data_IF_670668965869
#
_entry.id   IF_670668965869
#
_cell.length_a   1.000
_cell.length_b   1.000
_cell.length_c   1.000
_cell.angle_alpha   90.00
_cell.angle_beta   90.00
_cell.angle_gamma   90.00
#
_symmetry.space_group_name_H-M   'P 1'
#
loop_
_entity.id
_entity.type
_entity.pdbx_description
1 polymer ?
#
# COMPACT_ATOMS: atom_id res chain seq x y z
N UNK A 1 22.12 15.66 22.12
CA UNK A 1 21.34 15.74 21.07
C UNK A 1 21.26 14.41 20.57
N UNK A 2 19.62 14.79 20.22
CA UNK A 2 18.85 13.34 19.64
C UNK A 2 18.73 13.91 18.20
N UNK A 3 18.38 12.71 17.07
CA UNK A 3 18.20 13.28 15.69
C UNK A 3 16.74 13.42 14.82
N UNK A 4 15.96 13.21 15.70
CA UNK A 4 14.32 13.28 15.10
C UNK A 4 13.82 13.54 16.55
N UNK A 5 13.75 14.17 17.32
CA UNK A 5 12.09 14.83 18.14
C UNK A 5 10.88 15.30 17.22
N UNK A 6 9.83 14.26 17.69
CA UNK A 6 8.57 14.91 17.17
C UNK A 6 7.08 14.89 18.07
N UNK A 7 6.17 15.26 17.93
CA UNK A 7 5.05 15.14 18.57
C UNK A 7 3.88 15.31 18.34
N UNK A 8 2.74 15.74 18.58
CA UNK A 8 1.45 16.69 17.63
C UNK A 8 1.77 18.01 17.62
N UNK A 9 1.64 19.25 16.82
CA UNK A 9 1.24 20.22 16.71
C UNK A 9 1.31 21.33 17.93
N UNK A 10 1.17 20.68 18.60
CA UNK A 10 0.16 21.16 19.73
C UNK A 10 1.34 20.99 21.42
N UNK A 11 2.00 20.61 20.96
CA UNK A 11 3.11 20.17 21.62
C UNK A 11 4.38 21.09 21.38
N UNK A 12 4.70 21.85 20.22
CA UNK A 12 5.33 22.62 19.82
C UNK A 12 5.60 24.19 21.18
N UNK A 13 4.08 24.55 21.01
CA UNK A 13 4.83 25.43 22.84
C UNK A 13 3.07 24.85 23.84
N UNK A 14 3.85 25.07 25.04
CA UNK A 14 4.91 24.94 26.01
C UNK A 14 6.32 24.19 25.73
N UNK A 15 5.79 22.70 25.38
CA UNK A 15 6.18 21.68 25.86
C UNK A 15 7.21 21.51 25.26
N UNK A 16 7.71 21.54 23.82
CA UNK A 16 9.26 21.28 23.36
C UNK A 16 9.89 22.29 23.45
N UNK A 17 9.44 23.91 23.43
CA UNK A 17 9.85 25.10 24.03
C UNK A 17 10.65 24.49 25.24
N UNK A 18 10.09 24.28 26.20
CA UNK A 18 10.61 23.80 27.71
C UNK A 18 11.63 22.38 27.87
N UNK A 19 11.51 21.91 26.78
CA UNK A 19 12.30 20.70 26.41
C UNK A 19 13.47 21.29 26.32
N UNK A 20 13.31 21.83 24.64
CA UNK A 20 14.88 22.54 24.73
C UNK A 20 15.67 23.41 25.24
N UNK A 21 15.09 24.61 26.63
CA UNK A 21 15.57 25.48 27.02
C UNK A 21 16.06 24.23 28.33
N UNK A 22 15.46 23.25 28.88
CA UNK A 22 15.90 22.96 29.82
C UNK A 22 17.20 21.81 29.85
N UNK A 23 17.23 21.07 28.67
CA UNK A 23 17.98 20.30 27.91
C UNK A 23 19.37 21.47 27.70
N UNK A 24 19.41 22.19 26.65
CA UNK A 24 20.31 23.38 26.42
C UNK A 24 20.76 24.06 27.60
N UNK A 25 20.01 24.15 28.53
CA UNK A 25 20.66 24.91 29.53
C UNK A 25 21.36 24.09 30.50
N UNK A 26 20.98 22.85 30.64
CA UNK A 26 22.01 21.71 31.39
C UNK A 26 23.44 21.71 30.68
N UNK A 27 23.38 21.20 29.18
CA UNK A 27 24.13 20.46 28.16
C UNK A 27 25.06 21.12 27.69
N UNK A 28 24.77 22.48 27.24
CA UNK A 28 25.35 23.27 26.65
C UNK A 28 25.37 22.98 24.92
N UNK A 29 24.18 21.78 24.61
CA UNK A 29 24.60 21.50 23.41
C UNK A 29 22.72 21.11 22.61
N UNK A 30 22.91 21.63 21.31
CA UNK A 30 21.31 21.43 20.84
C UNK A 30 20.72 20.14 21.67
N UNK A 31 19.90 20.31 21.46
CA UNK A 31 18.48 19.28 21.87
C UNK A 31 18.48 18.14 21.30
N UNK A 32 17.68 19.00 19.97
CA UNK A 32 17.35 17.59 18.74
C UNK A 32 18.08 18.28 17.30
N UNK A 33 18.71 17.38 16.15
CA UNK A 33 18.77 18.28 15.16
C UNK A 33 17.68 18.54 14.12
N UNK A 34 16.42 17.96 14.33
CA UNK A 34 15.18 17.92 13.43
C UNK A 34 13.95 17.86 14.51
N UNK A 35 13.11 18.55 14.04
CA UNK A 35 11.30 18.66 14.85
C UNK A 35 10.47 18.57 13.54
N UNK A 36 9.67 17.50 14.23
CA UNK A 36 8.69 16.94 12.81
C UNK A 36 7.31 16.91 14.15
N UNK A 37 6.19 17.81 13.80
CA UNK A 37 4.71 17.95 14.39
C UNK A 37 3.94 17.03 13.06
N UNK A 38 3.25 16.32 14.12
CA UNK A 38 2.12 16.03 13.15
C UNK A 38 0.69 16.89 13.22
N UNK A 39 -0.49 16.83 12.24
CA UNK A 39 -1.26 17.24 12.32
C UNK A 39 -2.34 16.45 13.06
N UNK A 40 -3.28 16.70 13.82
CA UNK A 40 -4.68 15.84 14.36
C UNK A 40 -4.53 14.85 13.97
N UNK A 41 -5.08 13.82 14.49
CA UNK A 41 -6.55 12.71 13.78
C UNK A 41 -8.37 13.41 14.41
N UNK A 42 -8.66 13.66 13.83
CA UNK A 42 -10.16 14.31 13.91
C UNK A 42 -11.17 13.40 13.50
N UNK A 43 -12.18 13.01 14.05
CA UNK A 43 -13.47 12.65 13.49
C UNK A 43 -14.48 13.02 13.48
N UNK A 44 -15.51 12.30 13.25
CA UNK A 44 -16.79 12.64 12.46
C UNK A 44 -16.96 13.71 10.96
N UNK A 45 -18.15 14.70 10.87
CA UNK A 45 -18.05 15.12 9.49
C UNK A 45 -17.59 16.86 10.19
N UNK A 46 -17.68 17.03 11.48
CA UNK A 46 -17.07 18.68 11.72
C UNK A 46 -16.26 18.42 12.13
N UNK A 47 -15.50 17.28 12.35
CA UNK A 47 -13.51 17.22 12.47
C UNK A 47 -13.63 17.67 13.98
N UNK A 48 -14.20 17.26 14.36
CA UNK A 48 -13.92 17.28 16.10
C UNK A 48 -12.64 16.44 16.60
N UNK A 49 -12.01 17.00 17.46
CA UNK A 49 -10.81 16.51 18.15
C UNK A 49 -11.11 15.60 18.76
N UNK A 50 -10.51 14.23 18.91
CA UNK A 50 -10.61 13.28 19.15
C UNK A 50 -9.94 13.43 20.72
N UNK A 51 -10.82 13.03 21.88
CA UNK A 51 -10.22 12.92 23.17
C UNK A 51 -10.85 12.28 24.02
N UNK A 52 -10.29 12.06 25.08
CA UNK A 52 -10.84 11.14 25.97
C UNK A 52 -11.85 11.91 26.96
N UNK A 53 -11.99 13.17 27.10
CA UNK A 53 -12.76 14.13 27.41
C UNK A 53 -13.87 13.74 27.07
N UNK A 54 -14.19 13.98 25.69
CA UNK A 54 -15.42 14.22 25.08
C UNK A 54 -15.71 13.13 24.58
N UNK A 55 -15.53 11.60 25.34
CA UNK A 55 -15.92 10.15 24.75
C UNK A 55 -15.91 9.74 23.10
N UNK A 56 -15.31 10.46 22.60
CA UNK A 56 -15.20 10.33 20.65
C UNK A 56 -13.68 9.72 21.18
N UNK A 57 -13.50 8.93 22.07
CA UNK A 57 -11.57 8.55 21.87
C UNK A 57 -12.29 6.89 21.15
N UNK A 58 -11.42 6.76 19.85
CA UNK A 58 -11.10 5.57 19.64
C UNK A 58 -9.60 5.16 19.62
N UNK A 59 -9.05 3.61 19.95
CA UNK A 59 -8.03 3.55 19.76
C UNK A 59 -7.41 2.75 18.25
N UNK A 60 -6.74 2.29 18.44
CA UNK A 60 -5.98 1.69 17.32
C UNK A 60 -6.29 0.61 17.30
N UNK A 61 -6.32 -0.01 19.00
CA UNK A 61 -6.31 -1.58 19.17
C UNK A 61 -8.16 -1.85 18.93
N UNK A 62 -8.97 -0.81 18.83
CA UNK A 62 -10.22 -1.31 18.60
C UNK A 62 -10.87 -1.20 17.29
N UNK A 63 -9.95 -0.82 16.32
CA UNK A 63 -9.89 -0.09 15.09
C UNK A 63 -9.73 -1.46 14.17
N UNK A 64 -8.27 -1.87 14.67
CA UNK A 64 -7.88 -3.07 14.20
C UNK A 64 -8.70 -4.63 14.51
N UNK A 65 -9.96 -4.75 15.47
CA UNK A 65 -10.04 -5.54 15.14
C UNK A 65 -12.19 -5.60 14.33
N UNK A 66 -12.03 -4.16 13.27
CA UNK A 66 -12.58 -4.15 12.29
C UNK A 66 -12.59 -3.98 10.88
N UNK A 67 -11.32 -3.21 10.93
CA UNK A 67 -10.42 -2.74 9.85
C UNK A 67 -9.12 -3.45 9.90
N UNK A 68 -8.79 -4.12 8.47
CA UNK A 68 -7.44 -4.59 8.12
C UNK A 68 -6.45 -3.65 8.52
N UNK A 69 -5.17 -3.84 9.23
CA UNK A 69 -3.86 -3.42 9.37
C UNK A 69 -2.79 -2.77 8.29
N UNK A 70 -3.30 -3.12 6.84
CA UNK A 70 -2.62 -2.62 5.58
C UNK A 70 -3.70 -1.09 5.41
N UNK A 71 -5.08 -1.36 5.66
CA UNK A 71 -6.47 -0.67 4.72
C UNK A 71 -5.76 0.88 6.04
N UNK A 72 -5.55 0.30 6.98
CA UNK A 72 -5.32 1.50 8.12
C UNK A 72 -4.32 2.37 8.14
N UNK A 73 -3.22 1.09 7.98
CA UNK A 73 -1.94 1.79 7.87
C UNK A 73 -1.71 2.96 6.48
N UNK A 74 -2.23 2.59 5.26
CA UNK A 74 -2.61 2.89 4.13
C UNK A 74 -3.15 4.41 4.23
N UNK A 75 -4.10 4.01 4.76
CA UNK A 75 -5.24 5.32 5.54
C UNK A 75 -4.33 6.79 6.35
N UNK A 76 -3.64 6.19 7.33
CA UNK A 76 -1.96 7.04 8.04
C UNK A 76 -1.78 7.14 6.78
N UNK A 77 -0.92 6.63 6.42
CA UNK A 77 0.70 7.05 5.42
C UNK A 77 0.71 7.91 4.51
N UNK A 78 -0.76 7.92 3.56
CA UNK A 78 -0.74 8.10 2.47
C UNK A 78 -1.09 9.50 2.41
N UNK A 79 -1.29 10.26 3.65
CA UNK A 79 -1.95 11.65 4.41
C UNK A 79 -0.55 12.60 4.43
N UNK A 80 -0.54 13.72 3.74
CA UNK A 80 0.79 14.50 4.53
C UNK A 80 0.83 14.65 5.99
N UNK A 81 1.67 13.93 6.08
CA UNK A 81 1.62 14.25 7.91
C UNK A 81 1.48 15.48 9.11
N UNK A 82 1.66 16.96 8.31
CA UNK A 82 1.32 18.23 9.30
C UNK A 82 -0.20 18.37 8.74
N UNK A 83 -1.01 18.05 8.10
CA UNK A 83 -2.27 18.03 7.79
C UNK A 83 -3.16 17.13 9.20
N UNK A 84 -3.80 18.02 9.25
CA UNK A 84 -5.13 17.12 10.05
C UNK A 84 -6.00 15.75 9.11
N UNK A 85 -5.79 14.42 9.83
CA UNK A 85 -6.42 13.18 9.00
C UNK A 85 -7.62 13.35 9.86
N UNK A 86 -8.78 13.10 8.67
CA UNK A 86 -10.13 12.92 9.37
C UNK A 86 -10.59 11.85 9.46
N UNK A 87 -10.46 10.63 9.97
CA UNK A 87 -11.37 9.72 10.29
C UNK A 87 -12.74 9.46 10.45
N UNK A 88 -12.88 8.65 9.24
CA UNK A 88 -14.67 8.27 9.16
C UNK A 88 -14.87 6.68 8.83
N UNK A 89 -15.91 6.24 9.09
CA UNK A 89 -15.55 4.64 8.05
C UNK A 89 -15.90 4.76 6.73
N UNK A 90 -16.31 6.41 5.87
CA UNK A 90 -15.98 6.76 4.73
C UNK A 90 -14.80 6.58 4.20
N UNK A 91 -13.99 6.85 5.03
CA UNK A 91 -12.73 7.91 4.96
C UNK A 91 -11.98 5.95 4.60
N UNK A 92 -12.04 5.10 5.33
CA UNK A 92 -11.47 3.97 5.71
C UNK A 92 -11.81 3.48 4.14
N UNK A 93 -13.20 2.94 4.25
CA UNK A 93 -13.40 2.67 2.85
C UNK A 93 -12.99 3.08 1.44
N UNK A 94 -12.96 4.34 1.43
CA UNK A 94 -12.02 4.99 0.36
C UNK A 94 -10.17 4.80 0.17
N UNK A 95 -10.05 4.17 1.60
CA UNK A 95 -8.23 3.60 1.71
C UNK A 95 -8.36 2.41 0.75
N UNK A 96 -9.22 1.55 1.47
CA UNK A 96 -9.79 -0.16 1.25
C UNK A 96 -9.69 -0.18 -0.73
N UNK A 97 -10.41 0.68 -0.87
CA UNK A 97 -10.85 0.68 -2.44
C UNK A 97 -9.01 1.12 -2.76
N UNK A 98 -8.56 2.08 -2.40
CA UNK A 98 -7.50 2.55 -2.83
C UNK A 98 -6.39 1.83 -2.97
N UNK A 99 -6.40 1.35 -1.37
CA UNK A 99 -5.30 0.14 -1.31
C UNK A 99 -5.72 -1.55 -2.76
N UNK A 100 -6.64 -1.50 -2.90
CA UNK A 100 -7.00 -2.39 -3.77
C UNK A 100 -6.44 -2.34 -4.77
N UNK A 101 -6.73 -0.98 -5.52
CA UNK A 101 -6.33 -0.58 -6.73
C UNK A 101 -4.40 -0.89 -6.83
N UNK A 102 -3.80 -0.85 -5.81
CA UNK A 102 -2.36 -0.58 -5.80
C UNK A 102 -2.28 -2.27 -5.90
N UNK A 103 -2.87 -3.12 -5.04
CA UNK A 103 -2.42 -4.62 -4.90
C UNK A 103 -2.79 -5.39 -6.52
N UNK A 104 -3.81 -5.09 -6.88
CA UNK A 104 -4.26 -4.98 -8.40
C UNK A 104 -3.41 -5.05 -9.37
N UNK A 105 -2.77 -4.17 -9.35
CA UNK A 105 -1.87 -3.41 -10.36
C UNK A 105 -0.25 -4.10 -10.54
N UNK A 106 -0.03 -4.51 -9.31
CA UNK A 106 1.09 -5.46 -8.95
C UNK A 106 0.77 -6.88 -9.11
N UNK A 107 -0.14 -7.52 -8.85
CA UNK A 107 -0.91 -8.59 -9.15
C UNK A 107 -1.03 -8.98 -10.33
N UNK A 108 -1.38 -8.26 -11.39
CA UNK A 108 -1.60 -8.01 -12.97
C UNK A 108 -0.84 -7.88 -13.62
N UNK A 109 0.41 -7.23 -13.13
CA UNK A 109 2.10 -7.32 -13.51
C UNK A 109 2.68 -8.30 -13.51
N UNK A 110 2.87 -8.52 -11.82
CA UNK A 110 3.34 -10.70 -11.77
C UNK A 110 2.58 -11.40 -12.43
N UNK A 111 2.08 -11.45 -12.86
CA UNK A 111 1.09 -12.46 -13.56
C UNK A 111 1.62 -12.68 -14.86
N UNK A 112 1.87 -11.52 -15.59
CA UNK A 112 2.54 -11.63 -17.15
C UNK A 112 4.34 -11.94 -16.88
N UNK A 113 4.99 -12.23 -15.50
CA UNK A 113 6.23 -13.04 -15.79
C UNK A 113 6.11 -14.31 -16.45
N UNK A 114 5.03 -15.46 -16.26
CA UNK A 114 4.75 -16.47 -16.71
C UNK A 114 4.81 -16.57 -18.57
N UNK A 115 4.48 -15.26 -18.98
CA UNK A 115 4.39 -15.21 -20.74
C UNK A 115 5.01 -14.14 -20.80
N UNK A 116 6.34 -13.53 -20.41
CA UNK A 116 7.61 -12.81 -20.59
C UNK A 116 7.96 -13.59 -21.47
N UNK A 117 8.34 -12.30 -22.80
CA UNK A 117 9.52 -12.83 -23.83
C UNK A 117 10.73 -12.55 -23.32
N UNK A 118 11.95 -12.37 -23.42
CA UNK A 118 12.99 -11.78 -23.21
C UNK A 118 13.47 -10.85 -23.44
N UNK A 119 13.49 -9.74 -24.54
CA UNK A 119 13.14 -8.46 -24.80
C UNK A 119 12.18 -8.07 -26.17
N UNK A 120 11.68 -6.52 -25.81
CA UNK A 120 10.98 -6.16 -26.66
C UNK A 120 11.79 -4.55 -27.46
N UNK A 121 11.20 -4.27 -28.50
CA UNK A 121 12.15 -3.01 -29.63
C UNK A 121 11.90 -1.79 -28.31
N UNK A 122 11.14 -1.69 -27.41
CA UNK A 122 11.07 -0.53 -26.84
C UNK A 122 11.36 -0.69 -25.45
N UNK A 123 11.91 -1.87 -25.05
CA UNK A 123 12.42 -1.85 -23.74
C UNK A 123 13.14 -0.83 -23.02
N UNK A 124 13.84 0.47 -23.84
CA UNK A 124 14.49 1.13 -23.04
C UNK A 124 13.79 2.42 -23.01
N UNK A 125 12.24 2.57 -24.11
CA UNK A 125 11.62 3.87 -23.52
C UNK A 125 11.10 3.37 -22.10
N UNK A 126 10.38 2.28 -22.35
CA UNK A 126 10.01 1.66 -21.15
C UNK A 126 10.32 1.45 -19.64
N UNK A 127 11.61 1.56 -19.86
CA UNK A 127 12.31 1.24 -18.86
C UNK A 127 12.49 2.63 -17.92
N UNK A 128 12.74 3.66 -18.83
CA UNK A 128 13.31 4.65 -18.93
C UNK A 128 11.31 5.91 -18.26
N UNK A 129 10.76 5.48 -18.66
CA UNK A 129 9.03 5.89 -18.04
C UNK A 129 8.91 5.38 -17.07
N UNK A 130 9.06 4.02 -16.21
CA UNK A 130 9.06 3.92 -15.09
C UNK A 130 10.10 4.42 -13.77
N UNK A 131 11.37 4.35 -14.46
CA UNK A 131 12.48 5.37 -14.00
C UNK A 131 12.34 6.41 -13.50
N UNK A 132 11.10 7.06 -14.64
CA UNK A 132 11.07 8.72 -14.22
C UNK A 132 10.33 8.96 -13.29
N UNK A 133 9.28 8.21 -13.58
CA UNK A 133 8.14 7.81 -12.23
C UNK A 133 8.41 7.39 -10.81
N UNK A 134 9.39 6.75 -10.63
CA UNK A 134 10.36 6.14 -9.53
C UNK A 134 11.10 7.76 -8.83
N UNK A 135 11.61 8.31 -9.72
CA UNK A 135 12.77 9.89 -9.34
C UNK A 135 11.71 10.97 -9.22
N UNK A 136 10.68 10.97 -9.63
CA UNK A 136 9.55 12.06 -9.51
C UNK A 136 8.99 11.51 -7.85
N UNK A 137 8.61 10.14 -7.82
CA UNK A 137 7.71 10.12 -5.96
C UNK A 137 9.45 10.11 -5.31
N UNK A 138 10.82 9.77 -4.91
CA UNK A 138 11.59 10.24 -5.06
C UNK A 138 11.49 12.13 -4.22
N UNK A 139 11.77 12.65 -5.34
CA UNK A 139 11.49 14.51 -5.29
C UNK A 139 10.39 14.66 -4.31
N UNK A 140 9.20 14.09 -4.27
CA UNK A 140 7.97 14.67 -3.39
C UNK A 140 8.19 14.21 -2.07
N UNK A 141 9.32 13.00 -1.66
CA UNK A 141 9.47 12.20 -0.49
C UNK A 141 10.75 12.93 0.15
N UNK A 142 11.48 13.39 -0.29
CA UNK A 142 12.22 14.33 -0.05
C UNK A 142 12.20 15.81 -0.05
N UNK A 143 10.88 16.25 -0.41
CA UNK A 143 10.31 17.23 0.02
C UNK A 143 9.46 17.40 1.07
N UNK A 144 9.85 17.55 2.31
CA UNK A 144 9.29 17.31 3.33
C UNK A 144 8.04 16.01 3.82
N UNK A 145 8.22 15.00 2.65
CA UNK A 145 7.25 14.07 2.96
C UNK A 145 5.93 13.94 2.49
N UNK A 146 6.05 14.64 1.09
CA UNK A 146 4.92 15.18 0.46
C UNK A 146 4.26 13.81 0.20
N UNK A 147 3.84 12.97 1.32
CA UNK A 147 2.97 11.43 0.87
C UNK A 147 1.84 11.84 -0.08
N UNK A 148 1.13 12.36 0.10
CA UNK A 148 0.12 12.85 -1.28
C UNK A 148 -0.05 12.84 -3.27
N UNK A 149 1.01 13.67 -2.62
CA UNK A 149 1.62 14.12 -3.98
C UNK A 149 2.51 12.60 -4.60
N UNK A 150 3.06 12.07 -3.62
CA UNK A 150 3.88 10.49 -3.69
C UNK A 150 3.15 9.21 -4.38
N UNK A 151 1.70 9.57 -3.41
CA UNK A 151 0.83 8.71 -3.91
C UNK A 151 0.27 8.88 -4.85
N UNK A 152 -0.18 9.98 -5.24
CA UNK A 152 -0.26 10.11 -6.90
C UNK A 152 0.14 9.94 -8.02
N UNK A 153 1.55 9.54 -7.65
CA UNK A 153 2.94 9.28 -8.65
C UNK A 153 2.52 7.74 -8.43
N UNK A 154 2.49 7.26 -7.51
CA UNK A 154 2.09 5.70 -6.83
C UNK A 154 0.82 5.23 -7.84
N UNK A 155 -0.38 5.72 -8.18
CA UNK A 155 -1.28 5.77 -8.65
C UNK A 155 -1.02 5.85 -10.49
N UNK A 156 -0.25 6.82 -10.77
CA UNK A 156 0.39 6.89 -11.98
C UNK A 156 1.10 6.22 -12.70
N UNK A 157 1.88 5.50 -11.71
CA UNK A 157 2.86 3.70 -11.92
C UNK A 157 1.61 2.77 -12.21
N UNK A 158 0.81 3.12 -11.59
CA UNK A 158 0.11 1.70 -11.71
C UNK A 158 -0.92 1.53 -12.70
N UNK A 159 -1.59 3.13 -13.05
CA UNK A 159 -1.67 3.27 -14.54
C UNK A 159 -0.88 2.74 -15.89
N UNK A 160 0.39 2.72 -15.41
CA UNK A 160 1.11 2.81 -16.99
C UNK A 160 1.49 1.11 -16.51
N UNK A 161 1.60 0.86 -15.46
CA UNK A 161 2.11 -0.71 -14.95
C UNK A 161 0.73 -1.67 -15.83
N UNK A 162 -0.18 -1.49 -15.63
CA UNK A 162 -1.79 -2.10 -16.11
C UNK A 162 -1.50 -1.85 -17.55
N UNK A 163 -0.89 -0.53 -17.82
CA UNK A 163 -1.23 -0.39 -19.82
C UNK A 163 0.03 -1.45 -20.41
N UNK A 164 1.05 -1.34 -19.57
CA UNK A 164 2.43 -2.27 -19.97
C UNK A 164 1.64 -4.01 -19.79
N UNK A 165 0.84 -4.25 -18.29
CA UNK A 165 0.58 -5.73 -18.48
C UNK A 165 -0.71 -6.14 -19.66
N UNK A 166 -1.33 -5.33 -20.04
CA UNK A 166 -2.51 -5.46 -21.26
C UNK A 166 -1.53 -5.95 -22.43
N UNK A 167 -0.67 -5.49 -22.48
CA UNK A 167 0.18 -5.22 -23.78
C UNK A 167 0.23 -6.87 -24.83
N UNK A 168 0.12 -6.92 -25.75
CA UNK A 168 0.21 -8.16 -26.75
C UNK A 168 1.57 -8.89 -25.83
N UNK A 169 2.48 -8.71 -25.42
CA UNK A 169 3.88 -8.86 -25.13
C UNK A 169 4.13 -8.20 -24.10
N UNK A 170 5.15 -8.42 -23.49
CA UNK A 170 6.02 -8.19 -22.13
C UNK A 170 7.15 -8.42 -21.98
N UNK A 171 8.49 -7.89 -21.98
CA UNK A 171 9.74 -8.30 -21.72
C UNK A 171 9.89 -8.68 -20.63
N UNK A 172 10.66 -9.63 -20.03
CA UNK A 172 11.13 -9.92 -19.04
C UNK A 172 11.53 -8.84 -17.98
N UNK A 173 12.90 -8.15 -18.72
CA UNK A 173 13.50 -6.89 -18.44
C UNK A 173 12.30 -6.13 -17.07
N UNK A 174 12.00 -5.75 -18.46
CA UNK A 174 11.11 -4.43 -18.03
C UNK A 174 10.21 -4.57 -17.11
N UNK A 175 9.76 -5.74 -17.06
CA UNK A 175 8.32 -5.82 -16.14
C UNK A 175 8.77 -6.09 -14.57
N UNK A 176 9.92 -7.12 -14.63
CA UNK A 176 10.57 -7.40 -13.33
C UNK A 176 11.43 -5.87 -12.50
N UNK A 177 11.60 -5.07 -13.49
CA UNK A 177 12.19 -4.03 -12.91
C UNK A 177 11.49 -2.89 -12.96
N UNK A 178 10.08 -3.19 -13.66
CA UNK A 178 9.08 -2.15 -12.76
C UNK A 178 8.38 -2.73 -11.50
N UNK A 179 8.13 -3.48 -11.57
CA UNK A 179 7.28 -4.59 -9.90
C UNK A 179 8.52 -4.34 -9.01
N UNK A 180 9.55 -4.11 -8.76
CA UNK A 180 10.27 -4.12 -8.36
C UNK A 180 10.56 -2.34 -7.65
N UNK A 181 10.46 -1.53 -8.64
CA UNK A 181 10.53 -0.11 -8.46
C UNK A 181 9.14 0.22 -7.85
N UNK A 182 7.88 -0.35 -8.40
CA UNK A 182 6.58 -0.18 -7.75
C UNK A 182 6.60 -0.78 -6.48
N UNK A 183 6.99 -2.15 -6.15
CA UNK A 183 7.06 -2.68 -4.59
C UNK A 183 8.06 -1.40 -3.61
N UNK A 184 9.18 -1.18 -4.10
CA UNK A 184 9.76 -0.30 -3.10
C UNK A 184 9.27 0.99 -3.01
N UNK A 185 8.67 2.15 -3.79
CA UNK A 185 7.99 3.09 -3.37
C UNK A 185 6.16 2.67 -2.50
N UNK A 186 6.22 1.52 -3.05
CA UNK A 186 4.77 1.23 -2.06
C UNK A 186 5.29 0.91 -0.85
N UNK A 187 6.23 0.13 -0.38
CA UNK A 187 6.47 -0.22 0.44
C UNK A 187 7.31 0.95 1.23
N UNK A 188 7.54 2.16 1.18
CA UNK A 188 7.51 3.38 1.84
C UNK A 188 6.59 3.39 3.08
N UNK A 189 5.25 3.21 2.73
CA UNK A 189 4.29 3.34 3.17
C UNK A 189 3.61 2.01 3.88
N UNK A 190 4.87 1.18 4.13
CA UNK A 190 4.45 0.06 4.91
C UNK A 190 3.19 -0.89 4.56
N UNK A 191 3.09 -0.69 3.01
CA UNK A 191 2.13 -1.84 1.92
C UNK A 191 3.20 -3.36 1.54
N UNK A 192 2.20 -4.24 1.90
CA UNK A 192 3.13 -5.24 1.63
C UNK A 192 2.48 -5.77 0.40
N UNK A 193 3.44 -5.93 -0.53
CA UNK A 193 2.65 -6.60 -1.84
C UNK A 193 3.07 -8.00 -2.54
N UNK A 194 2.32 -8.70 -2.46
CA UNK A 194 2.78 -10.40 -2.79
C UNK A 194 2.84 -11.12 -1.92
N UNK A 195 3.26 -10.90 -0.63
CA UNK A 195 3.51 -11.96 0.46
C UNK A 195 1.91 -13.28 0.44
N UNK A 196 1.02 -12.21 0.37
CA UNK A 196 -0.41 -13.29 0.54
C UNK A 196 -0.36 -14.03 -0.72
N UNK A 197 0.27 -13.89 -1.77
CA UNK A 197 0.77 -14.91 -3.17
C UNK A 197 1.55 -16.02 -2.79
N UNK A 198 2.68 -16.06 -1.65
CA UNK A 198 3.97 -17.16 -1.36
C UNK A 198 3.12 -17.40 0.28
N UNK A 199 2.16 -16.94 0.36
CA UNK A 199 1.67 -18.09 1.72
C UNK A 199 0.61 -19.28 0.91
N UNK A 200 0.70 -19.36 -0.43
CA UNK A 200 -1.01 -20.02 -0.85
C UNK A 200 -0.47 -20.92 -1.80
N UNK A 201 0.74 -21.71 -2.04
CA UNK A 201 0.68 -23.07 -2.60
C UNK A 201 0.13 -23.75 -2.28
N UNK A 202 -0.78 -24.21 -1.24
CA UNK A 202 -1.88 -24.82 -0.83
C UNK A 202 -2.96 -24.16 -1.45
N UNK A 203 -3.38 -23.44 -2.14
CA UNK A 203 -4.26 -22.24 -2.79
C UNK A 203 -4.42 -22.80 -4.32
N UNK A 204 -2.45 -22.58 -4.69
CA UNK A 204 -2.35 -23.18 -5.56
C UNK A 204 -2.48 -24.47 -6.59
N UNK A 205 -2.15 -25.02 -5.44
CA UNK A 205 -2.34 -26.62 -5.60
C UNK A 205 -3.96 -27.13 -5.71
N UNK A 206 -5.04 -26.40 -4.89
CA UNK A 206 -6.17 -26.57 -5.34
C UNK A 206 -6.97 -26.28 -6.38
N UNK A 207 -6.32 -25.09 -7.11
CA UNK A 207 -6.46 -24.43 -8.03
C UNK A 207 -6.44 -25.50 -9.63
N UNK A 208 -4.95 -25.85 -9.48
CA UNK A 208 -3.99 -27.02 -10.08
C UNK A 208 -5.23 -28.58 -9.85
N UNK A 209 -5.28 -28.59 -8.58
CA UNK A 209 -6.65 -29.69 -8.72
C UNK A 209 -7.73 -29.62 -9.37
N UNK A 210 -8.19 -28.00 -9.31
CA UNK A 210 -9.61 -27.76 -9.85
C UNK A 210 -9.66 -28.30 -11.57
N UNK A 211 -8.35 -27.58 -12.02
CA UNK A 211 -8.03 -27.29 -13.19
C UNK A 211 -8.27 -29.03 -14.14
N UNK A 212 -7.23 -29.97 -13.03
CA UNK A 212 -7.22 -31.48 -13.46
C UNK A 212 -8.72 -32.24 -13.99
N UNK A 213 -9.14 -31.61 -12.52
CA UNK A 213 -10.55 -31.94 -12.21
C UNK A 213 -11.54 -31.44 -13.41
N UNK A 214 -11.79 -30.22 -14.04
CA UNK A 214 -12.34 -30.22 -15.37
C UNK A 214 -12.13 -30.60 -16.43
N UNK A 215 -10.53 -30.93 -16.59
CA UNK A 215 -9.91 -31.61 -17.72
C UNK A 215 -10.27 -33.14 -17.73
N UNK A 216 -9.89 -33.83 -16.97
CA UNK A 216 -10.95 -35.24 -16.45
C UNK A 216 -12.55 -35.16 -16.42
N UNK A 217 -12.84 -34.05 -16.60
CA UNK A 217 -14.57 -34.18 -16.85
C UNK A 217 -15.23 -35.00 -15.24
N UNK A 218 -14.40 -34.01 -13.85
CA UNK A 218 -15.02 -34.46 -12.27
C UNK A 218 -15.73 -33.23 -12.09
N UNK A 219 -16.49 -32.95 -12.78
CA UNK A 219 -17.52 -31.32 -12.51
C UNK A 219 -17.45 -31.24 -11.13
N UNK A 220 -18.12 -32.76 -10.12
CA UNK A 220 -18.42 -32.48 -8.74
C UNK A 220 -17.18 -31.98 -8.12
N UNK A 221 -16.08 -32.78 -8.48
CA UNK A 221 -14.58 -31.96 -7.62
C UNK A 221 -14.34 -30.55 -7.78
N UNK A 222 -14.51 -30.51 -9.05
CA UNK A 222 -13.97 -28.85 -9.61
C UNK A 222 -14.97 -28.13 -9.18
N UNK A 223 -16.54 -28.30 -8.85
CA UNK A 223 -17.27 -27.58 -8.09
C UNK A 223 -17.05 -27.01 -6.29
N UNK A 224 -16.91 -28.57 -5.74
CA UNK A 224 -16.36 -28.56 -4.43
C UNK A 224 -15.22 -27.54 -3.93
N UNK A 225 -14.09 -27.71 -4.69
CA UNK A 225 -13.18 -27.23 -4.63
C UNK A 225 -13.55 -25.56 -4.74
N UNK A 226 -14.05 -25.18 -5.74
CA UNK A 226 -14.46 -23.92 -5.87
C UNK A 226 -15.27 -23.13 -4.85
N UNK A 227 -16.19 -23.93 -4.57
CA UNK A 227 -17.08 -23.74 -2.71
C UNK A 227 -16.26 -23.44 -1.64
N UNK A 228 -15.44 -24.64 -1.47
CA UNK A 228 -14.53 -24.53 -0.51
C UNK A 228 -13.53 -22.91 -0.60
N UNK A 229 -12.85 -23.09 -1.56
CA UNK A 229 -11.77 -21.54 -1.84
C UNK A 229 -12.68 -20.65 -1.45
N UNK A 230 -14.14 -20.25 -1.89
CA UNK A 230 -14.88 -18.91 -1.95
C UNK A 230 -15.50 -19.17 0.10
N UNK A 231 -15.76 -20.28 0.37
CA UNK A 231 -15.37 -20.24 2.10
C UNK A 231 -15.08 -19.50 2.70
N UNK A 232 -13.71 -19.88 2.27
CA UNK A 232 -12.23 -19.14 2.69
C UNK A 232 -11.77 -18.02 2.27
N UNK A 233 -12.77 -17.35 1.65
CA UNK A 233 -12.97 -15.64 1.25
C UNK A 233 -11.79 -15.69 -0.12
N UNK A 234 -11.64 -16.74 -1.07
CA UNK A 234 -11.10 -16.81 -2.26
C UNK A 234 -12.22 -16.79 -3.38
N UNK A 235 -11.79 -15.45 -3.87
CA UNK A 235 -12.39 -15.76 -5.30
C UNK A 235 -11.75 -15.62 -6.99
N UNK A 236 -12.21 -17.13 -7.58
CA UNK A 236 -11.63 -17.55 -8.54
C UNK A 236 -11.90 -16.81 -9.94
N UNK A 237 -11.26 -16.15 -10.52
CA UNK A 237 -11.65 -15.83 -11.91
C UNK A 237 -11.09 -16.65 -13.30
N UNK A 238 -11.68 -17.01 -14.14
CA UNK A 238 -11.55 -17.56 -15.05
C UNK A 238 -10.98 -16.85 -15.72
N UNK A 239 -10.09 -16.91 -16.87
CA UNK A 239 -9.40 -16.46 -17.83
C UNK A 239 -8.93 -17.43 -18.81
N UNK A 240 -8.62 -16.64 -20.37
CA UNK A 240 -7.84 -17.14 -21.41
C UNK A 240 -6.73 -17.99 -21.14
N UNK A 241 -5.89 -17.40 -19.90
CA UNK A 241 -4.64 -18.00 -19.68
C UNK A 241 -4.27 -18.15 -18.51
N UNK A 242 -5.92 -18.79 -17.74
CA UNK A 242 -6.11 -19.60 -16.73
C UNK A 242 -6.84 -19.08 -15.71
N UNK A 243 -6.79 -20.07 -14.41
CA UNK A 243 -7.40 -19.45 -13.21
C UNK A 243 -6.67 -18.24 -12.51
N UNK A 244 -7.32 -16.97 -11.99
CA UNK A 244 -6.57 -15.93 -11.25
C UNK A 244 -7.35 -16.38 -10.17
N UNK A 245 -6.68 -15.87 -8.83
CA UNK A 245 -7.91 -15.85 -7.87
C UNK A 245 -7.18 -14.43 -7.05
N UNK A 246 -8.27 -14.29 -5.79
CA UNK A 246 -8.29 -13.20 -5.38
C UNK A 246 -8.29 -13.26 -3.67
N UNK A 247 -8.21 -12.79 -2.75
CA UNK A 247 -9.31 -12.69 -1.70
C UNK A 247 -9.89 -11.52 -1.60
N UNK A 248 -11.24 -12.13 -1.07
CA UNK A 248 -12.99 -11.20 -1.17
C UNK A 248 -12.30 -9.94 -0.15
#
# INVERSE_FOLDING_TARGET
>A
TIDIHGGGHDLTFPHHENEIAQSEAKTGKTFANYWMHNGFVTIGEDAEKMSKSLGNFVTVHDILKEVDPQVLRFFLGTAHYRRPVKYSEKAIEEAKINLEKVKIAYQNAHYRLQDAVAALPDDAEQLALFQNLQAQFVAEMDDDFQADNAMSIVYQFAKELNIYAEGEAVSEAVITAALALYKAMVGVFGVVLGEEALLDDDIQTLIDERTQARTDKNFARSDEIRDYLKDQGIILDDTAQGTRWRRA
#
